data_IF_850407937810
#
_entry.id   IF_850407937810
#
_cell.length_a   1.000
_cell.length_b   1.000
_cell.length_c   1.000
_cell.angle_alpha   90.00
_cell.angle_beta   90.00
_cell.angle_gamma   90.00
#
_symmetry.space_group_name_H-M   'P 1'
#
loop_
_entity.id
_entity.type
_entity.pdbx_description
1 polymer ?
#
# COMPACT_ATOMS: atom_id res chain seq x y z
N UNK A 1 24.81 -0.32 10.83
CA UNK A 1 25.66 -1.78 10.89
C UNK A 1 25.28 -2.01 9.20
N UNK A 2 24.44 -2.49 8.62
CA UNK A 2 23.89 -2.67 6.94
C UNK A 2 24.65 -1.76 6.36
N UNK A 3 24.22 -0.17 6.48
CA UNK A 3 24.50 0.74 5.28
C UNK A 3 26.45 0.62 5.75
N UNK A 4 27.03 0.79 7.09
CA UNK A 4 28.49 0.63 6.98
C UNK A 4 29.24 -0.24 6.30
N UNK A 5 28.29 -1.24 5.97
CA UNK A 5 28.76 -2.41 5.41
C UNK A 5 28.96 -2.29 4.26
N UNK A 6 27.81 -1.46 3.36
CA UNK A 6 27.97 -1.83 2.00
C UNK A 6 27.98 -0.31 1.83
N UNK A 7 28.61 0.96 2.07
CA UNK A 7 29.32 2.42 1.95
C UNK A 7 31.16 1.81 1.96
N UNK A 8 31.46 0.37 2.35
CA UNK A 8 33.02 0.12 2.42
C UNK A 8 33.05 -0.66 2.02
N UNK A 9 32.34 -1.37 1.22
CA UNK A 9 32.02 -2.66 -0.12
C UNK A 9 32.88 -1.90 -1.45
N UNK A 10 33.73 -2.34 -2.34
CA UNK A 10 34.80 -1.95 -3.22
C UNK A 10 33.96 -2.60 -4.54
N UNK A 11 32.77 -2.92 -4.29
CA UNK A 11 32.12 -3.98 -5.30
C UNK A 11 30.80 -3.08 -6.02
N UNK A 12 30.21 -3.63 -7.03
CA UNK A 12 29.22 -2.86 -7.66
C UNK A 12 28.36 -4.00 -6.81
N UNK A 13 27.14 -3.14 -6.41
CA UNK A 13 26.03 -3.55 -5.39
C UNK A 13 24.66 -3.61 -6.08
N UNK A 14 23.89 -4.25 -6.55
CA UNK A 14 22.22 -4.02 -6.98
C UNK A 14 21.85 -3.99 -5.30
N UNK A 15 20.69 -3.15 -5.74
CA UNK A 15 19.58 -2.78 -4.25
C UNK A 15 18.46 -2.51 -4.80
N UNK A 16 17.47 -3.36 -3.68
CA UNK A 16 15.70 -3.14 -4.57
C UNK A 16 15.77 -2.78 -2.85
N UNK A 17 15.30 -1.60 -2.83
CA UNK A 17 14.32 -1.36 -1.59
C UNK A 17 13.44 -0.41 -1.33
N UNK A 18 12.42 -0.45 -0.53
CA UNK A 18 11.28 0.32 -0.53
C UNK A 18 11.64 1.40 0.19
N UNK A 19 12.70 1.65 1.37
CA UNK A 19 13.38 2.36 2.19
C UNK A 19 14.13 3.41 1.50
N UNK A 20 13.34 4.64 1.33
CA UNK A 20 13.66 5.87 0.60
C UNK A 20 15.12 6.33 1.37
N UNK A 21 15.14 6.58 2.71
CA UNK A 21 16.12 6.97 3.72
C UNK A 21 17.37 6.24 3.26
N UNK A 22 17.22 4.82 3.30
CA UNK A 22 18.02 3.91 3.20
C UNK A 22 18.81 3.34 1.54
N UNK A 23 18.05 4.07 1.09
CA UNK A 23 18.42 3.85 -0.51
C UNK A 23 19.34 5.22 -0.10
N UNK A 24 18.60 6.49 -0.11
CA UNK A 24 19.77 7.52 -0.56
C UNK A 24 20.70 7.84 -0.09
N UNK A 25 21.13 7.14 1.50
CA UNK A 25 22.38 6.62 1.73
C UNK A 25 23.23 5.93 1.10
N UNK A 26 23.18 5.42 0.34
CA UNK A 26 24.00 4.15 -0.07
C UNK A 26 24.02 4.11 -1.57
N UNK A 27 23.13 4.61 -2.47
CA UNK A 27 22.91 4.34 -3.75
C UNK A 27 23.71 6.07 -4.54
N UNK A 28 24.39 6.12 -5.67
CA UNK A 28 24.46 6.85 -6.75
C UNK A 28 24.01 6.53 -7.97
N UNK A 29 23.58 5.78 -8.36
CA UNK A 29 22.83 5.38 -9.76
C UNK A 29 21.70 4.53 -9.65
N UNK A 30 20.63 4.91 -10.04
CA UNK A 30 19.22 4.67 -10.62
C UNK A 30 19.10 4.01 -11.62
N UNK A 31 18.65 2.40 -11.49
CA UNK A 31 17.87 1.98 -12.65
C UNK A 31 16.44 2.08 -12.69
N UNK A 32 15.10 2.60 -13.66
CA UNK A 32 14.23 2.57 -13.45
C UNK A 32 13.64 2.35 -14.53
N UNK A 33 12.62 0.77 -14.48
CA UNK A 33 12.06 0.14 -15.38
C UNK A 33 10.88 0.38 -15.09
N UNK A 34 10.61 0.87 -16.33
CA UNK A 34 8.78 1.43 -16.54
C UNK A 34 8.38 1.18 -18.63
N UNK A 35 8.11 0.61 -18.51
CA UNK A 35 7.38 0.20 -20.11
C UNK A 35 8.35 -0.57 -20.59
N UNK A 36 8.97 -1.74 -19.86
CA UNK A 36 9.67 -2.51 -21.08
C UNK A 36 10.94 -2.02 -21.14
N UNK A 37 11.26 -0.79 -20.84
CA UNK A 37 12.20 -0.21 -20.69
C UNK A 37 13.65 0.08 -19.77
N UNK A 38 14.52 0.09 -19.53
CA UNK A 38 15.38 0.45 -18.49
C UNK A 38 15.99 1.98 -19.01
N UNK A 39 15.80 2.79 -17.68
CA UNK A 39 16.63 4.01 -17.72
C UNK A 39 17.47 4.47 -16.49
N UNK A 40 18.64 4.57 -17.29
CA UNK A 40 19.62 5.03 -16.19
C UNK A 40 19.58 6.46 -15.60
N UNK A 41 19.49 6.77 -14.26
CA UNK A 41 19.56 7.93 -13.79
C UNK A 41 20.94 7.59 -12.76
N UNK A 42 21.93 8.96 -12.76
CA UNK A 42 22.69 9.29 -11.89
C UNK A 42 22.39 10.44 -10.76
N UNK A 43 23.32 10.04 -10.09
CA UNK A 43 22.39 10.63 -8.85
C UNK A 43 21.43 9.88 -7.51
N UNK A 44 21.04 10.40 -6.46
CA UNK A 44 19.98 10.06 -5.12
C UNK A 44 19.18 9.69 -5.77
N UNK A 45 17.93 9.09 -4.69
CA UNK A 45 16.65 8.79 -5.15
C UNK A 45 15.65 10.84 -5.23
N UNK A 46 16.32 11.80 -4.99
CA UNK A 46 15.34 12.74 -4.49
C UNK A 46 15.99 13.51 -6.17
N UNK A 47 16.86 13.43 -6.58
CA UNK A 47 17.42 13.87 -7.84
C UNK A 47 16.70 13.53 -8.75
N UNK A 48 16.51 11.81 -8.92
CA UNK A 48 15.76 10.75 -9.41
C UNK A 48 14.10 11.33 -9.98
N UNK A 49 13.71 11.35 -8.94
CA UNK A 49 12.50 11.92 -8.61
C UNK A 49 12.65 13.24 -9.75
N UNK A 50 12.76 14.35 -8.83
CA UNK A 50 12.92 15.58 -9.73
C UNK A 50 13.31 15.05 -11.19
N UNK A 51 14.22 14.29 -11.80
CA UNK A 51 14.13 14.28 -13.39
C UNK A 51 13.01 13.46 -13.83
N UNK A 52 13.13 12.76 -13.37
CA UNK A 52 11.24 11.58 -13.36
C UNK A 52 10.29 12.61 -13.99
N UNK A 53 10.44 12.95 -12.80
CA UNK A 53 8.54 14.05 -13.07
C UNK A 53 8.26 14.92 -13.82
N UNK A 54 10.07 15.99 -14.00
CA UNK A 54 10.01 16.80 -15.07
C UNK A 54 9.86 16.13 -16.51
N UNK A 55 10.61 14.95 -16.53
CA UNK A 55 10.17 14.03 -17.86
C UNK A 55 9.30 13.56 -18.41
N UNK A 56 8.34 13.30 -17.23
CA UNK A 56 6.58 12.93 -17.36
C UNK A 56 6.30 14.24 -17.81
N UNK A 57 6.40 15.16 -16.96
CA UNK A 57 5.25 16.32 -17.41
C UNK A 57 5.87 16.73 -18.94
N UNK A 58 7.27 16.88 -19.38
CA UNK A 58 7.54 17.51 -20.79
C UNK A 58 6.63 16.12 -21.66
N UNK A 59 7.03 14.80 -21.69
CA UNK A 59 5.99 14.04 -22.23
C UNK A 59 4.59 14.03 -22.02
N UNK A 60 3.75 14.48 -21.21
CA UNK A 60 2.72 14.54 -21.11
C UNK A 60 2.25 16.12 -21.68
N UNK A 61 2.95 16.78 -21.82
CA UNK A 61 2.69 17.95 -22.47
C UNK A 61 2.94 18.00 -23.83
N UNK A 62 3.79 17.21 -24.57
CA UNK A 62 4.18 17.09 -25.86
C UNK A 62 2.77 15.63 -26.78
N UNK A 63 2.53 15.19 -25.99
CA UNK A 63 1.21 14.07 -26.28
C UNK A 63 0.29 15.12 -26.26
N UNK A 64 -0.47 16.08 -25.49
CA UNK A 64 -1.08 16.83 -25.65
C UNK A 64 -0.95 17.54 -26.87
N UNK A 65 0.10 18.31 -27.31
CA UNK A 65 0.55 19.03 -28.70
C UNK A 65 0.38 18.49 -29.73
N UNK A 66 0.79 17.24 -29.93
CA UNK A 66 0.22 16.08 -30.38
C UNK A 66 -0.75 15.72 -30.78
N UNK A 67 -1.59 15.51 -29.69
CA UNK A 67 -3.46 15.16 -29.75
C UNK A 67 -4.09 16.23 -30.55
N UNK A 68 -4.01 17.48 -30.55
CA UNK A 68 -4.43 18.47 -30.92
C UNK A 68 -3.81 18.61 -32.41
N UNK A 69 -3.03 18.44 -32.52
CA UNK A 69 -2.06 18.47 -34.08
C UNK A 69 -2.94 17.23 -34.69
N UNK A 70 -3.13 15.97 -34.16
CA UNK A 70 -3.85 14.93 -34.88
C UNK A 70 -5.82 15.53 -35.04
N UNK A 71 -6.27 15.80 -33.86
CA UNK A 71 -7.37 16.32 -33.79
C UNK A 71 -7.44 17.50 -35.37
N UNK A 72 -6.62 18.53 -35.51
CA UNK A 72 -6.92 19.36 -36.23
C UNK A 72 -6.71 19.15 -37.64
N UNK A 73 -5.98 18.01 -37.62
CA UNK A 73 -5.44 17.46 -39.24
C UNK A 73 -6.39 16.35 -39.32
N UNK A 74 -7.20 15.41 -38.48
CA UNK A 74 -8.40 14.70 -38.61
C UNK A 74 -9.18 15.59 -39.36
N UNK A 75 -10.47 16.98 -38.56
CA UNK A 75 -11.43 17.60 -39.11
C UNK A 75 -10.85 18.36 -40.07
N UNK A 76 -9.77 18.45 -40.79
CA UNK A 76 -9.43 19.38 -42.21
C UNK A 76 -9.92 18.16 -42.88
N UNK A 77 -9.30 17.13 -43.23
CA UNK A 77 -9.31 15.86 -43.54
C UNK A 77 -10.66 15.77 -43.88
N UNK A 78 -11.91 15.45 -42.81
CA UNK A 78 -13.20 15.22 -42.78
C UNK A 78 -13.78 16.42 -43.82
N UNK A 79 -13.34 17.75 -43.51
CA UNK A 79 -14.20 18.68 -44.20
C UNK A 79 -13.71 18.85 -45.64
N UNK A 80 -12.62 18.50 -46.11
CA UNK A 80 -12.25 18.81 -47.53
C UNK A 80 -11.81 17.28 -48.06
N UNK A 81 -12.03 15.97 -47.74
CA UNK A 81 -11.96 14.73 -48.05
C UNK A 81 -13.00 14.97 -49.62
N UNK A 82 -13.95 15.10 -49.95
CA UNK A 82 -15.16 15.43 -50.27
C UNK A 82 -15.22 16.50 -51.60
N UNK A 83 -14.17 17.64 -51.47
CA UNK A 83 -14.30 18.48 -52.17
C UNK A 83 -13.33 18.44 -53.57
N UNK A 84 -13.46 18.52 -54.69
CA UNK A 84 -12.66 18.35 -55.98
C UNK A 84 -11.00 19.24 -55.87
N UNK A 85 -11.80 20.43 -55.76
CA UNK A 85 -10.48 21.91 -55.27
C UNK A 85 -9.58 21.22 -53.97
N UNK A 86 -9.59 20.82 -52.59
CA UNK A 86 -9.03 20.42 -51.81
C UNK A 86 -8.44 18.93 -51.68
N UNK A 87 -9.29 17.74 -52.43
CA UNK A 87 -8.91 16.57 -52.11
C UNK A 87 -7.25 16.22 -52.09
N UNK A 88 -6.92 17.08 -53.02
CA UNK A 88 -5.09 17.01 -52.96
C UNK A 88 -4.40 17.06 -51.50
N UNK A 89 -5.12 18.97 -50.89
CA UNK A 89 -4.47 18.74 -49.56
C UNK A 89 -4.97 17.81 -48.74
N UNK A 90 -6.10 17.19 -48.66
CA UNK A 90 -6.85 16.15 -47.90
C UNK A 90 -5.89 15.26 -47.62
N UNK A 91 -5.56 14.53 -48.70
CA UNK A 91 -4.83 13.43 -49.60
C UNK A 91 -3.34 13.91 -48.64
N UNK A 92 -2.83 14.81 -48.83
CA UNK A 92 -1.32 15.13 -48.53
C UNK A 92 -1.38 15.12 -46.35
N UNK A 93 -2.16 15.32 -46.02
CA UNK A 93 -2.49 15.42 -45.07
C UNK A 93 -2.86 14.36 -43.98
N UNK A 94 -3.78 13.65 -44.64
CA UNK A 94 -4.20 11.78 -44.44
C UNK A 94 -2.40 11.49 -44.48
N UNK A 95 -1.41 11.30 -45.55
CA UNK A 95 -0.33 11.01 -45.17
C UNK A 95 0.65 11.39 -44.01
N UNK A 96 0.53 12.37 -43.40
CA UNK A 96 1.25 12.89 -42.46
C UNK A 96 0.52 12.16 -41.55
N UNK A 97 -0.63 12.05 -40.96
CA UNK A 97 -1.39 11.45 -40.03
C UNK A 97 -1.08 9.83 -39.85
N UNK A 98 -1.06 9.17 -41.29
CA UNK A 98 -0.35 7.76 -41.80
C UNK A 98 1.10 7.87 -41.02
N UNK A 99 1.79 8.68 -41.12
CA UNK A 99 3.28 8.74 -41.22
C UNK A 99 3.84 9.00 -39.50
N UNK A 100 2.38 9.46 -38.60
CA UNK A 100 3.06 10.24 -37.51
C UNK A 100 3.19 8.98 -36.68
N UNK A 101 4.62 9.36 -35.94
CA UNK A 101 4.69 8.05 -34.97
C UNK A 101 3.90 8.65 -33.48
N UNK A 102 3.31 8.23 -32.98
CA UNK A 102 1.76 8.36 -31.80
C UNK A 102 2.86 8.12 -30.84
N UNK A 103 2.92 8.91 -29.64
CA UNK A 103 3.40 9.21 -28.23
C UNK A 103 2.61 8.13 -27.98
N UNK A 104 2.85 7.33 -26.86
CA UNK A 104 2.35 6.58 -26.06
C UNK A 104 2.40 6.73 -24.70
N UNK A 105 1.76 7.08 -23.96
CA UNK A 105 1.92 7.51 -22.81
C UNK A 105 2.00 5.86 -21.98
N UNK A 106 2.46 6.28 -20.46
CA UNK A 106 2.51 4.86 -19.74
C UNK A 106 1.15 5.11 -19.51
N UNK A 107 0.22 4.12 -19.42
CA UNK A 107 -0.99 3.48 -18.83
C UNK A 107 -0.66 3.63 -17.17
N UNK A 108 -1.43 4.76 -16.81
CA UNK A 108 -1.43 5.10 -15.07
C UNK A 108 -2.00 4.16 -14.43
N UNK A 109 -1.05 4.13 -13.36
CA UNK A 109 -1.54 2.86 -12.72
C UNK A 109 -2.67 3.40 -11.54
N UNK A 110 -3.68 2.94 -11.39
CA UNK A 110 -4.86 3.54 -10.81
C UNK A 110 -4.32 3.55 -9.25
N UNK A 111 -4.30 5.13 -9.24
CA UNK A 111 -4.00 5.34 -7.79
C UNK A 111 -4.83 4.59 -6.47
N UNK A 112 -4.52 4.33 -5.57
CA UNK A 112 -5.16 3.60 -4.33
C UNK A 112 -6.01 4.55 -3.58
N UNK A 113 -7.63 4.24 -3.32
CA UNK A 113 -8.09 4.75 -2.69
C UNK A 113 -8.39 4.21 -1.47
N UNK A 114 -8.09 4.70 -0.19
CA UNK A 114 -8.24 3.57 1.07
C UNK A 114 -9.19 4.53 2.02
N UNK A 115 -10.84 4.12 1.96
CA UNK A 115 -11.89 4.44 2.95
C UNK A 115 -12.24 3.35 3.82
N UNK A 116 -11.92 3.72 5.33
CA UNK A 116 -12.27 2.83 6.23
C UNK A 116 -14.43 2.47 6.13
N UNK A 117 -15.05 1.87 6.31
CA UNK A 117 -16.20 2.00 6.74
C UNK A 117 -16.17 2.09 8.31
N UNK A 118 -17.31 2.98 8.93
CA UNK A 118 -17.56 3.25 10.30
C UNK A 118 -18.42 2.02 10.77
N UNK A 119 -18.08 1.43 11.59
CA UNK A 119 -19.25 0.43 12.03
C UNK A 119 -19.43 1.12 13.36
N UNK A 120 -20.62 0.02 14.09
CA UNK A 120 -21.10 0.95 15.31
C UNK A 120 -20.19 1.52 16.69
N UNK A 121 -20.51 2.38 17.21
CA UNK A 121 -19.60 3.02 18.20
C UNK A 121 -19.04 1.34 19.10
N UNK A 122 -18.23 1.32 19.22
CA UNK A 122 -17.55 0.53 20.77
C UNK A 122 -17.69 1.35 22.04
N UNK A 123 -17.78 -0.12 23.23
CA UNK A 123 -18.05 0.70 24.95
C UNK A 123 -16.65 1.48 25.04
N UNK A 124 -16.65 2.45 26.29
CA UNK A 124 -15.75 3.36 25.89
C UNK A 124 -13.96 2.49 26.46
N UNK A 125 -14.15 1.18 26.98
CA UNK A 125 -12.88 0.65 26.75
C UNK A 125 -12.81 -0.49 26.04
N UNK A 126 -11.36 -0.55 25.07
CA UNK A 126 -11.61 -1.08 24.12
C UNK A 126 -10.99 -2.34 24.89
N UNK A 127 -10.07 -2.58 25.31
CA UNK A 127 -9.51 -3.58 26.30
C UNK A 127 -8.56 -3.40 27.50
N UNK A 128 -8.41 -4.62 28.63
CA UNK A 128 -7.71 -4.32 29.77
C UNK A 128 -7.57 -5.45 29.88
N UNK A 129 -5.76 -5.30 30.59
CA UNK A 129 -4.93 -6.03 30.58
C UNK A 129 -5.02 -6.82 32.03
N UNK A 130 -4.64 -7.61 32.64
CA UNK A 130 -4.20 -7.64 34.17
C UNK A 130 -3.13 -8.84 34.41
N UNK A 131 -1.78 -8.06 34.68
CA UNK A 131 -0.84 -9.42 34.64
C UNK A 131 -0.63 -10.10 33.32
N UNK A 132 -0.92 -9.88 32.37
CA UNK A 132 -0.90 -10.89 30.64
C UNK A 132 0.48 -10.86 30.80
N UNK A 133 0.54 -12.36 30.33
CA UNK A 133 1.81 -12.86 29.96
C UNK A 133 1.60 -13.54 28.93
N UNK A 134 2.35 -13.05 27.27
CA UNK A 134 2.39 -13.86 26.11
C UNK A 134 3.22 -14.59 25.99
N UNK A 135 2.85 -15.80 24.77
CA UNK A 135 4.23 -16.41 24.35
C UNK A 135 3.59 -18.02 24.04
N UNK A 136 4.42 -18.87 23.74
CA UNK A 136 3.56 -20.16 23.22
C UNK A 136 4.31 -21.31 24.37
N UNK A 137 5.25 -21.82 24.20
CA UNK A 137 5.79 -22.51 25.26
C UNK A 137 6.85 -21.55 26.61
N UNK A 138 7.03 -20.89 25.84
CA UNK A 138 8.36 -19.77 27.42
C UNK A 138 7.72 -18.42 26.95
N UNK A 139 7.59 -17.76 28.13
CA UNK A 139 7.12 -16.20 28.33
C UNK A 139 7.81 -15.12 27.52
N UNK A 140 7.58 -14.46 26.45
CA UNK A 140 7.86 -13.47 26.06
C UNK A 140 8.25 -12.56 26.68
N UNK A 141 6.93 -12.11 27.36
CA UNK A 141 7.33 -10.64 28.06
C UNK A 141 6.53 -10.93 29.77
N UNK A 142 7.16 -10.05 30.32
CA UNK A 142 6.69 -10.18 31.81
C UNK A 142 5.45 -9.63 32.25
N UNK A 143 4.51 -9.41 33.47
CA UNK A 143 3.31 -9.08 33.37
C UNK A 143 2.61 -8.11 32.56
N UNK A 144 1.61 -7.61 32.10
CA UNK A 144 1.47 -6.73 31.52
C UNK A 144 0.33 -5.95 32.06
N UNK A 145 0.11 -4.98 32.18
CA UNK A 145 -1.31 -4.56 32.57
C UNK A 145 -1.66 -3.04 31.64
N UNK A 146 -2.04 -3.60 30.29
CA UNK A 146 -2.03 -2.58 29.41
C UNK A 146 -3.83 -1.69 29.67
N UNK A 147 -4.07 -0.84 29.26
CA UNK A 147 -5.36 -0.38 29.00
C UNK A 147 -5.54 0.53 27.83
N UNK A 148 -6.81 0.31 26.96
CA UNK A 148 -6.92 0.51 25.76
C UNK A 148 -8.43 1.68 25.62
N UNK A 149 -8.66 2.90 25.65
CA UNK A 149 -10.01 3.56 25.42
C UNK A 149 -10.62 3.88 23.66
N UNK A 150 -11.79 3.90 23.64
CA UNK A 150 -11.97 4.21 22.86
C UNK A 150 -11.56 5.36 21.96
N UNK A 151 -10.98 5.63 20.46
CA UNK A 151 -10.46 7.02 20.13
C UNK A 151 -8.98 6.71 20.19
N UNK A 152 -8.34 5.81 20.84
CA UNK A 152 -6.86 6.09 20.90
C UNK A 152 -6.60 5.22 19.83
N UNK A 153 -4.96 5.30 19.28
CA UNK A 153 -4.79 4.85 18.23
C UNK A 153 -3.22 5.19 18.76
N UNK A 154 -2.56 3.82 18.92
CA UNK A 154 -1.79 3.51 19.44
C UNK A 154 -0.69 2.69 18.82
N UNK A 155 0.83 2.69 18.37
CA UNK A 155 1.64 2.46 17.63
C UNK A 155 2.63 1.36 18.64
N UNK A 156 2.83 0.23 18.36
CA UNK A 156 3.26 -0.86 18.87
C UNK A 156 4.84 -0.97 18.33
N UNK A 157 5.40 -0.77 19.19
CA UNK A 157 7.21 -0.62 18.25
C UNK A 157 8.26 -1.38 19.11
N UNK A 158 9.46 -1.80 18.88
CA UNK A 158 9.84 -2.53 19.35
C UNK A 158 10.76 -3.42 17.81
N UNK A 159 11.73 -4.21 18.69
CA UNK A 159 12.63 -4.87 17.31
C UNK A 159 12.15 -6.10 17.17
N UNK A 160 12.20 -7.17 16.08
CA UNK A 160 11.86 -8.02 15.32
C UNK A 160 11.68 -9.55 16.30
N UNK A 161 10.64 -9.73 16.54
CA UNK A 161 10.91 -11.05 17.69
C UNK A 161 10.59 -10.80 19.28
N UNK A 162 10.45 -9.79 19.72
CA UNK A 162 9.72 -9.52 20.87
C UNK A 162 8.35 -9.78 20.77
N UNK A 163 7.36 -10.57 20.39
CA UNK A 163 6.26 -10.79 20.45
C UNK A 163 5.01 -9.86 20.24
N UNK A 164 5.51 -8.97 19.47
CA UNK A 164 4.36 -7.74 18.55
C UNK A 164 3.37 -8.75 18.22
N UNK A 165 3.39 -9.22 17.12
CA UNK A 165 2.18 -10.30 16.22
C UNK A 165 1.50 -10.95 17.37
N UNK A 166 2.52 -11.79 18.75
CA UNK A 166 1.94 -12.64 19.38
C UNK A 166 0.80 -11.56 20.50
N UNK A 167 1.08 -10.75 21.00
CA UNK A 167 0.58 -9.63 21.96
C UNK A 167 -1.30 -9.43 20.69
N UNK A 168 -0.68 -9.16 19.51
CA UNK A 168 -2.31 -8.89 18.78
C UNK A 168 -2.82 -10.05 18.99
N UNK A 169 -2.45 -11.13 18.61
CA UNK A 169 -2.87 -12.08 18.42
C UNK A 169 -3.52 -12.77 19.99
N UNK A 170 -3.20 -12.94 21.03
CA UNK A 170 -3.52 -12.72 22.30
C UNK A 170 -4.52 -12.27 23.13
N UNK A 171 -4.55 -10.81 22.46
CA UNK A 171 -5.30 -9.82 22.78
C UNK A 171 -7.23 -10.04 22.12
N UNK A 172 -6.89 -10.41 20.96
CA UNK A 172 -7.90 -10.87 20.13
C UNK A 172 -8.41 -12.31 20.19
N UNK A 173 -7.65 -13.26 21.17
CA UNK A 173 -8.29 -14.29 21.59
C UNK A 173 -8.00 -15.51 21.03
N UNK A 174 -6.72 -14.89 19.65
CA UNK A 174 -6.92 -16.02 18.79
C UNK A 174 -5.88 -17.47 19.62
N UNK A 175 -4.75 -16.57 20.47
CA UNK A 175 -3.73 -17.42 21.15
C UNK A 175 -3.77 -17.22 22.15
N UNK A 176 -3.87 -18.39 23.02
CA UNK A 176 -4.03 -18.33 24.81
C UNK A 176 -3.11 -17.70 25.42
N UNK A 177 -2.91 -16.91 26.20
CA UNK A 177 -1.93 -16.27 26.84
C UNK A 177 -1.33 -17.62 27.94
N UNK A 178 -0.12 -17.03 28.48
CA UNK A 178 0.48 -18.10 29.34
C UNK A 178 0.18 -17.56 30.54
N UNK A 179 -0.35 -16.80 30.98
CA UNK A 179 -0.77 -16.09 32.48
C UNK A 179 -1.80 -15.23 32.64
N UNK A 180 -2.13 -14.66 32.90
CA UNK A 180 -3.10 -13.41 33.59
C UNK A 180 -4.48 -13.02 32.42
N UNK A 181 -5.19 -11.61 32.57
CA UNK A 181 -6.60 -11.87 31.98
C UNK A 181 -7.02 -11.14 30.91
N UNK A 182 -6.89 -10.98 29.65
CA UNK A 182 -7.77 -9.96 29.35
C UNK A 182 -9.36 -10.11 28.84
N UNK A 183 -9.68 -8.55 29.28
CA UNK A 183 -11.21 -8.18 29.25
C UNK A 183 -10.69 -7.21 27.86
N UNK A 184 -12.06 -7.71 27.25
CA UNK A 184 -12.41 -7.41 26.22
C UNK A 184 -13.74 -6.26 25.82
N UNK A 185 -13.61 -4.78 25.90
CA UNK A 185 -15.16 -4.01 26.16
C UNK A 185 -16.22 -4.44 24.86
N UNK A 186 -17.53 -3.89 25.17
CA UNK A 186 -18.62 -3.83 24.68
C UNK A 186 -19.02 -4.26 23.03
N UNK A 187 -19.27 -4.30 22.34
CA UNK A 187 -19.68 -4.05 20.97
C UNK A 187 -18.36 -3.41 20.25
N UNK A 188 -17.67 -4.73 20.08
CA UNK A 188 -16.36 -4.44 19.09
C UNK A 188 -16.38 -4.84 17.90
N UNK A 189 -16.21 -4.30 16.86
CA UNK A 189 -16.11 -4.80 15.55
C UNK A 189 -14.62 -4.48 15.29
N UNK A 190 -14.26 -5.89 15.15
CA UNK A 190 -12.43 -5.59 14.86
C UNK A 190 -11.80 -5.84 13.54
N UNK A 191 -11.22 -4.98 12.95
CA UNK A 191 -10.51 -5.45 11.39
C UNK A 191 -9.56 -5.78 11.54
N UNK A 192 -8.77 -7.01 11.64
CA UNK A 192 -7.68 -7.06 11.40
C UNK A 192 -6.25 -7.11 10.28
N UNK A 193 -5.49 -6.55 10.11
CA UNK A 193 -4.45 -6.89 8.98
C UNK A 193 -3.31 -7.70 9.52
N UNK A 194 -3.52 -8.96 9.24
CA UNK A 194 -2.35 -9.95 9.48
C UNK A 194 -1.53 -9.54 8.34
N UNK A 195 0.09 -9.94 9.21
CA UNK A 195 1.64 -10.11 8.23
C UNK A 195 1.46 -11.38 7.62
N UNK A 196 2.00 -11.04 6.57
CA UNK A 196 2.04 -12.48 5.58
C UNK A 196 1.33 -13.50 5.80
N UNK A 197 0.20 -14.05 4.69
CA UNK A 197 -0.15 -15.32 5.05
C UNK A 197 0.82 -16.19 4.24
N UNK A 198 1.73 -17.44 4.84
CA UNK A 198 2.45 -18.29 4.37
C UNK A 198 2.02 -19.47 3.05
N UNK A 199 0.51 -19.19 3.60
CA UNK A 199 -0.23 -20.27 2.24
C UNK A 199 -0.63 -19.65 1.22
N UNK A 200 -0.55 -20.42 0.16
CA UNK A 200 -0.27 -20.33 -1.38
C UNK A 200 -2.12 -20.01 -1.62
N UNK A 201 -2.54 -18.87 -1.65
CA UNK A 201 -3.88 -18.55 -2.14
C UNK A 201 -4.59 -18.73 -3.56
N UNK A 202 -4.79 -19.76 -4.06
CA UNK A 202 -5.62 -19.91 -5.77
C UNK A 202 -6.84 -19.50 -6.06
N UNK A 203 -7.42 -18.98 -4.93
CA UNK A 203 -8.75 -18.13 -5.16
C UNK A 203 -8.54 -17.18 -6.11
N UNK A 204 -9.20 -16.62 -7.20
CA UNK A 204 -9.23 -14.84 -8.26
C UNK A 204 -9.26 -13.90 -6.90
N UNK A 205 -8.52 -12.37 -7.12
CA UNK A 205 -8.98 -11.28 -6.39
C UNK A 205 -10.30 -11.13 -6.15
N UNK A 206 -11.13 -11.55 -7.41
CA UNK A 206 -12.56 -11.23 -7.14
C UNK A 206 -13.05 -12.29 -6.10
N UNK A 207 -12.80 -13.71 -6.40
CA UNK A 207 -13.47 -14.53 -5.71
C UNK A 207 -13.72 -14.32 -3.91
N UNK A 208 -11.93 -14.30 -3.74
CA UNK A 208 -11.31 -13.62 -2.17
C UNK A 208 -11.96 -13.00 -1.44
N UNK A 209 -12.40 -11.17 -2.25
CA UNK A 209 -12.80 -10.57 -2.15
C UNK A 209 -14.68 -11.02 -1.49
N UNK A 210 -15.03 -12.10 -2.52
CA UNK A 210 -16.42 -11.64 -2.97
C UNK A 210 -16.66 -13.10 -1.85
N UNK A 211 -15.87 -13.86 -1.54
CA UNK A 211 -16.29 -14.94 -0.21
C UNK A 211 -16.76 -14.36 0.82
N UNK A 212 -15.89 -13.01 1.09
CA UNK A 212 -16.27 -12.13 2.39
C UNK A 212 -17.14 -11.15 2.27
N UNK A 213 -17.62 -11.39 1.06
CA UNK A 213 -19.15 -10.41 1.46
C UNK A 213 -19.64 -10.50 0.09
N UNK A 214 -20.03 -11.73 0.47
CA UNK A 214 -21.63 -12.57 -1.24
C UNK A 214 -22.82 -11.56 -1.20
N UNK A 215 -22.83 -11.00 -0.15
CA UNK A 215 -24.05 -9.75 -0.39
C UNK A 215 -23.61 -8.88 -1.33
N UNK A 216 -22.42 -8.88 -2.12
CA UNK A 216 -22.19 -7.61 -3.20
C UNK A 216 -22.07 -8.12 -4.17
N UNK A 217 -22.78 -7.77 -5.27
CA UNK A 217 -22.23 -8.05 -6.73
C UNK A 217 -20.99 -8.21 -7.43
N UNK A 218 -20.46 -8.54 -8.56
CA UNK A 218 -19.44 -8.39 -9.41
C UNK A 218 -18.98 -7.21 -9.37
N UNK A 219 -19.75 -6.46 -9.78
CA UNK A 219 -19.50 -5.46 -10.54
C UNK A 219 -18.85 -3.98 -8.94
N UNK A 220 -19.38 -4.28 -7.60
CA UNK A 220 -18.88 -3.92 -6.98
C UNK A 220 -17.84 -4.19 -5.65
N UNK A 221 -17.51 -5.64 -6.20
CA UNK A 221 -15.97 -6.66 -5.64
C UNK A 221 -15.06 -5.55 -6.98
N UNK A 222 -15.33 -5.91 -8.03
CA UNK A 222 -14.60 -5.24 -9.20
C UNK A 222 -14.04 -3.74 -8.96
N UNK A 223 -15.01 -2.99 -8.49
CA UNK A 223 -14.95 -1.59 -8.57
C UNK A 223 -13.92 -1.02 -6.91
N UNK A 224 -13.94 -1.93 -6.20
CA UNK A 224 -13.84 -2.30 -4.60
C UNK A 224 -12.02 -2.18 -4.85
N UNK A 225 -11.96 -3.89 -5.52
CA UNK A 225 -10.43 -3.47 -5.87
C UNK A 225 -9.83 -2.95 -6.77
N UNK A 226 -10.55 -2.06 -7.47
CA UNK A 226 -10.01 -1.32 -8.63
C UNK A 226 -9.80 -0.07 -7.93
N UNK A 227 -10.52 0.47 -7.05
CA UNK A 227 -10.40 1.16 -5.88
C UNK A 227 -9.06 1.31 -5.26
N UNK A 228 -8.40 -0.08 -4.58
CA UNK A 228 -7.34 0.08 -3.92
C UNK A 228 -5.99 -0.52 -4.84
N UNK A 229 -6.15 0.19 -6.18
CA UNK A 229 -5.24 0.40 -7.10
C UNK A 229 -4.74 -0.61 -7.97
N UNK A 230 -5.46 -1.70 -7.97
CA UNK A 230 -5.53 -3.18 -8.70
C UNK A 230 -6.06 -2.84 -9.94
N UNK A 231 -4.96 -3.26 -11.45
CA UNK A 231 -5.26 -3.16 -12.56
C UNK A 231 -6.34 -4.72 -13.09
N UNK A 232 -7.43 -4.84 -13.72
CA UNK A 232 -7.97 -5.28 -14.15
C UNK A 232 -7.10 -6.71 -14.33
N UNK A 233 -6.46 -6.96 -14.89
CA UNK A 233 -5.37 -7.93 -15.10
C UNK A 233 -5.38 -8.31 -13.87
N UNK A 234 -4.79 -7.59 -12.57
CA UNK A 234 -4.70 -7.94 -11.15
C UNK A 234 -5.92 -8.50 -10.73
N UNK A 235 -7.08 -8.03 -11.02
CA UNK A 235 -8.12 -8.28 -10.36
C UNK A 235 -8.43 -9.33 -10.93
N UNK A 236 -8.58 -9.73 -12.23
CA UNK A 236 -8.51 -11.10 -12.75
C UNK A 236 -7.56 -12.60 -12.00
N UNK A 237 -6.76 -12.01 -12.14
CA UNK A 237 -5.01 -13.19 -11.13
C UNK A 237 -5.55 -13.47 -9.84
N UNK A 238 -5.06 -15.03 -9.86
CA UNK A 238 -5.04 -15.38 -9.12
C UNK A 238 -4.23 -15.12 -7.61
N UNK A 239 -4.46 -14.78 -6.74
CA UNK A 239 -3.91 -13.92 -5.53
C UNK A 239 -2.27 -14.66 -5.13
N UNK A 240 -2.18 -15.75 -5.43
CA UNK A 240 -0.67 -16.48 -5.28
C UNK A 240 0.24 -15.94 -6.40
N UNK A 241 -0.17 -15.62 -7.82
CA UNK A 241 0.50 -15.19 -8.16
C UNK A 241 0.90 -13.53 -8.56
N UNK A 242 0.15 -12.82 -7.80
CA UNK A 242 -0.26 -11.32 -7.49
C UNK A 242 1.53 -10.64 -6.79
N UNK A 243 2.27 -9.51 -7.06
CA UNK A 243 3.55 -9.88 -6.22
C UNK A 243 2.98 -8.88 -4.94
N UNK A 244 3.85 -9.00 -3.51
CA UNK A 244 3.47 -8.91 -2.57
C UNK A 244 3.17 -7.21 -2.05
N UNK A 245 2.91 -6.35 -2.91
CA UNK A 245 2.40 -5.04 -2.78
C UNK A 245 0.88 -5.19 -3.41
N UNK A 246 0.18 -6.03 -4.29
CA UNK A 246 -0.93 -6.52 -4.90
C UNK A 246 -1.38 -6.76 -4.15
N UNK A 247 -1.17 -8.76 -3.51
CA UNK A 247 -1.25 -9.18 -2.09
C UNK A 247 -1.96 -8.24 -1.02
N UNK A 248 -1.17 -7.07 -0.45
CA UNK A 248 -1.52 -6.53 0.43
C UNK A 248 -2.73 -5.52 0.37
N UNK A 249 -3.03 -5.27 -0.93
CA UNK A 249 -4.22 -4.31 -1.59
C UNK A 249 -5.18 -5.17 -1.71
N UNK A 250 -5.30 -6.06 -2.16
CA UNK A 250 -6.14 -7.28 -2.06
C UNK A 250 -6.83 -7.43 -0.63
N UNK A 251 -6.00 -7.50 0.76
CA UNK A 251 -6.22 -7.77 1.80
C UNK A 251 -6.74 -6.36 2.55
N UNK A 252 -5.96 -5.32 2.12
CA UNK A 252 -6.59 -3.90 2.26
C UNK A 252 -7.92 -4.19 1.76
N UNK A 253 -8.51 -4.20 0.58
CA UNK A 253 -9.59 -3.90 0.22
C UNK A 253 -10.72 -4.51 1.16
N UNK A 254 -10.07 -6.09 1.62
CA UNK A 254 -11.24 -6.45 2.43
C UNK A 254 -11.36 -5.82 3.68
N UNK A 255 -10.41 -5.21 4.24
CA UNK A 255 -10.57 -4.31 5.40
C UNK A 255 -11.05 -3.30 5.55
N UNK A 256 -11.05 -2.82 4.36
CA UNK A 256 -11.77 -1.02 4.00
C UNK A 256 -13.20 -1.47 3.60
N UNK A 257 -13.53 -2.69 3.29
CA UNK A 257 -15.23 -2.62 3.05
C UNK A 257 -15.66 -3.72 3.93
N UNK A 258 -14.78 -3.73 5.26
CA UNK A 258 -15.74 -4.22 6.34
C UNK A 258 -16.11 -3.84 7.39
N UNK A 259 -17.25 -3.13 7.94
CA UNK A 259 -18.27 -1.98 9.26
C UNK A 259 -16.72 -2.39 10.61
N UNK A 260 -16.11 -1.57 10.66
CA UNK A 260 -15.09 -1.29 11.86
C UNK A 260 -15.20 -0.83 12.60
N UNK A 261 -14.73 -0.91 14.32
CA UNK A 261 -14.75 0.55 14.99
C UNK A 261 -13.16 0.35 15.54
N UNK A 262 -12.44 -0.72 15.44
CA UNK A 262 -11.30 -1.17 16.18
C UNK A 262 -10.27 -1.38 14.91
N UNK A 263 -8.83 -0.96 14.59
CA UNK A 263 -8.36 -1.61 13.69
C UNK A 263 -7.21 -2.17 14.39
N UNK A 264 -6.97 -3.39 14.31
CA UNK A 264 -5.82 -4.27 14.51
C UNK A 264 -5.09 -4.28 13.30
N UNK A 265 -3.44 -3.71 13.08
CA UNK A 265 -2.86 -3.93 11.98
C UNK A 265 -1.19 -4.27 12.02
N UNK A 266 -0.92 -4.85 11.42
CA UNK A 266 -0.07 -5.97 11.92
C UNK A 266 1.16 -5.41 10.72
N UNK A 267 2.16 -4.69 10.99
CA UNK A 267 3.33 -4.18 9.73
C UNK A 267 2.63 -4.19 8.44
N UNK A 268 1.21 -3.11 8.15
CA UNK A 268 0.62 -2.75 7.08
C UNK A 268 0.94 -2.24 6.00
N UNK A 269 2.43 -1.61 6.22
CA UNK A 269 2.99 -0.74 5.27
C UNK A 269 3.95 -1.90 5.10
N UNK A 270 4.52 -3.28 4.71
CA UNK A 270 4.90 -4.02 4.23
C UNK A 270 4.82 -4.16 3.24
N UNK A 271 5.76 -4.05 2.10
CA UNK A 271 4.98 -4.57 0.60
C UNK A 271 4.29 -3.14 -0.07
N UNK A 272 3.61 -2.20 0.49
CA UNK A 272 3.41 -1.36 -0.19
C UNK A 272 4.30 -0.27 -0.93
N UNK A 273 3.77 0.16 -1.83
CA UNK A 273 4.72 1.18 -2.76
C UNK A 273 4.10 2.80 -1.76
N UNK A 274 5.01 3.54 -2.58
CA UNK A 274 5.09 5.11 -1.69
C UNK A 274 3.57 5.63 -1.63
N UNK A 275 2.97 5.78 -3.07
CA UNK A 275 1.62 6.38 -3.22
C UNK A 275 0.72 5.12 -2.30
N UNK A 276 1.28 3.96 -1.96
CA UNK A 276 -0.17 3.44 -0.91
C UNK A 276 -0.26 3.37 0.30
N UNK A 277 1.24 3.74 0.71
CA UNK A 277 1.99 3.59 2.50
C UNK A 277 1.24 5.10 2.44
N UNK A 278 1.41 6.37 1.56
CA UNK A 278 0.60 8.06 2.12
C UNK A 278 -1.04 7.73 2.06
N UNK A 279 -1.61 7.00 1.00
CA UNK A 279 -3.05 6.70 0.83
C UNK A 279 -3.26 6.27 2.46
N UNK A 280 -2.90 4.71 2.67
CA UNK A 280 -2.96 4.06 3.72
C UNK A 280 -2.99 5.42 5.32
N UNK A 281 -1.47 5.84 5.03
CA UNK A 281 -1.77 6.96 6.13
C UNK A 281 -2.64 8.02 6.49
N UNK A 282 -2.88 8.38 4.89
CA UNK A 282 -3.91 9.32 5.25
C UNK A 282 -5.63 8.81 5.34
N UNK A 283 -5.86 7.69 4.72
CA UNK A 283 -7.42 6.88 5.40
C UNK A 283 -7.00 6.74 7.18
N UNK A 284 -6.13 6.39 8.20
CA UNK A 284 -5.71 5.70 9.36
C UNK A 284 -5.79 7.14 10.03
N UNK A 285 -5.19 8.04 9.85
CA UNK A 285 -5.68 9.54 10.02
C UNK A 285 -7.36 10.32 10.22
N UNK A 286 -8.02 9.73 8.97
CA UNK A 286 -8.96 10.22 9.11
C UNK A 286 -10.35 9.05 9.80
N UNK A 287 -9.81 7.79 9.98
CA UNK A 287 -10.69 6.70 10.80
C UNK A 287 -10.75 7.09 12.07
N UNK A 288 -11.94 7.31 12.37
CA UNK A 288 -12.93 7.62 13.31
C UNK A 288 -12.80 6.68 14.89
N UNK A 289 -12.30 5.44 14.61
CA UNK A 289 -12.49 4.37 15.33
C UNK A 289 -10.82 4.46 16.52
N UNK A 290 -10.77 3.01 17.05
CA UNK A 290 -9.38 3.06 17.78
C UNK A 290 -8.13 1.94 16.90
N UNK A 291 -7.29 2.35 16.87
CA UNK A 291 -5.95 1.91 16.03
C UNK A 291 -5.43 1.45 16.92
N UNK A 292 -4.87 0.05 17.19
CA UNK A 292 -3.53 -1.01 17.57
C UNK A 292 -2.77 -1.65 16.26
N UNK A 293 -1.29 -0.73 15.90
CA UNK A 293 -0.83 -0.65 15.05
C UNK A 293 0.76 -1.15 15.26
N UNK A 294 0.97 -2.36 14.77
CA UNK A 294 2.61 -2.44 14.79
C UNK A 294 3.21 -2.27 13.65
N UNK A 295 3.99 -1.39 13.81
CA UNK A 295 4.98 -0.53 12.46
C UNK A 295 6.26 -0.49 12.59
N UNK A 296 7.39 -0.55 12.17
CA UNK A 296 8.87 -0.19 12.07
C UNK A 296 8.99 1.29 11.60
N UNK A 297 8.15 2.11 10.88
CA UNK A 297 8.66 3.04 10.21
C UNK A 297 7.95 4.45 10.99
N UNK A 298 8.87 4.98 11.86
CA UNK A 298 8.71 6.06 12.17
C UNK A 298 7.76 7.55 11.95
N UNK A 299 8.24 7.47 10.47
CA UNK A 299 7.42 8.53 9.67
C UNK A 299 6.27 8.21 9.15
N UNK A 300 5.99 7.00 9.27
CA UNK A 300 4.85 6.57 8.83
C UNK A 300 3.61 6.94 10.24
N UNK A 301 4.20 5.91 11.56
CA UNK A 301 2.91 6.45 12.47
C UNK A 301 2.64 7.34 13.47
N UNK A 302 4.10 8.38 13.30
CA UNK A 302 4.18 9.62 14.30
C UNK A 302 3.10 10.53 14.01
N UNK A 303 2.61 10.64 12.85
CA UNK A 303 1.28 11.46 12.54
C UNK A 303 -0.10 10.68 12.59
N UNK A 304 -0.05 9.70 12.69
CA UNK A 304 -1.29 8.91 13.19
C UNK A 304 -2.13 8.18 14.24
N UNK A 305 -0.55 8.20 15.54
CA UNK A 305 -1.04 7.75 16.77
C UNK A 305 -0.74 8.79 17.56
N UNK A 306 -1.86 8.60 18.64
CA UNK A 306 -1.89 9.02 20.01
C UNK A 306 -0.74 8.70 20.70
N UNK A 307 -0.78 7.86 21.07
CA UNK A 307 0.50 6.96 21.90
C UNK A 307 1.12 5.64 21.17
N UNK A 308 2.09 5.50 22.02
CA UNK A 308 3.12 5.25 21.62
C UNK A 308 3.82 3.55 22.68
N UNK A 309 4.19 2.65 22.37
CA UNK A 309 3.66 1.20 23.11
C UNK A 309 5.06 0.74 22.90
N UNK A 310 5.94 1.06 23.68
CA UNK A 310 7.59 -0.10 23.69
C UNK A 310 7.70 -1.30 24.02
N UNK A 311 7.91 -2.30 23.08
CA UNK A 311 7.71 -3.74 23.58
C UNK A 311 8.97 -4.36 24.20
N UNK A 312 10.00 -3.54 23.73
CA UNK A 312 11.43 -3.32 24.67
C UNK A 312 11.70 -3.73 26.24
N UNK A 313 10.62 -2.31 26.64
CA UNK A 313 10.13 -2.27 27.98
C UNK A 313 10.00 -3.82 28.70
N UNK A 314 8.92 -4.42 28.09
CA UNK A 314 8.25 -5.60 28.45
C UNK A 314 8.54 -6.94 28.40
N UNK A 315 9.79 -7.01 27.39
CA UNK A 315 10.20 -8.12 27.11
C UNK A 315 11.51 -8.95 27.96
N UNK A 316 11.04 -10.35 28.26
CA UNK A 316 12.08 -10.72 29.10
C UNK A 316 13.55 -11.64 28.37
N UNK A 317 13.47 -11.49 27.16
CA UNK A 317 14.60 -11.49 26.07
C UNK A 317 15.92 -10.33 26.34
N UNK A 318 16.92 -10.42 26.53
CA UNK A 318 17.66 -9.68 26.25
C UNK A 318 18.03 -9.49 24.71
N UNK A 319 18.00 -8.01 24.78
CA UNK A 319 18.06 -7.20 23.50
C UNK A 319 19.34 -7.23 22.98
#
# INVERSE_FOLDING_TARGET
MVKEILTKLRKCIYLISHDIPFLNSVINLIYHVENRKLTRYVGDYYEFQRIYEANKAQLQAAYERQQQEVAQLKDFVARNKARVATSGMAKARQKKLDKMEMIELAAEKPKPEFNFLKGRTSGKVIFETKDLVIGYNEPLTKPLNLYMERGQKIALVGANGLGKTTLLKSLMGVIPSLGGEVSLGEYQQIGYFEQEIKEANYNTCIEEVWEKFPSKTQYEVRSALAKCGLTTKHIESKVCVLSGGEQARVRLCKLINEETNILILDEPTNHLDVEAKEELKRALKEYKGSILLVCHEPEFYKDVVTDIWNCEEWTTKVV
#
